data_IF_899216272537
#
_entry.id   IF_899216272537
#
_cell.length_a   1.000
_cell.length_b   1.000
_cell.length_c   1.000
_cell.angle_alpha   90.00
_cell.angle_beta   90.00
_cell.angle_gamma   90.00
#
_symmetry.space_group_name_H-M   'P 1'
#
loop_
_entity.id
_entity.type
_entity.pdbx_description
1 polymer ?
#
# COMPACT_ATOMS: atom_id res chain seq x y z
N UNK A 1 8.66 9.45 15.49
CA UNK A 1 9.39 9.52 14.21
C UNK A 1 10.81 8.42 13.91
N UNK A 2 11.55 8.09 15.19
CA UNK A 2 12.85 6.93 15.44
C UNK A 2 12.48 5.60 14.91
N UNK A 3 11.33 5.73 15.72
CA UNK A 3 10.67 4.08 15.87
C UNK A 3 10.26 3.70 14.52
N UNK A 4 9.56 4.65 14.04
CA UNK A 4 8.90 4.74 12.62
C UNK A 4 10.12 4.10 10.99
N UNK A 5 10.92 4.57 11.45
CA UNK A 5 12.01 4.91 10.68
C UNK A 5 12.78 3.54 10.45
N UNK A 6 13.27 3.20 11.79
CA UNK A 6 13.64 1.60 11.70
C UNK A 6 12.26 0.60 11.47
N UNK A 7 10.78 1.05 11.66
CA UNK A 7 10.16 -0.07 11.35
C UNK A 7 9.92 -0.03 9.61
N UNK A 8 9.72 1.35 8.98
CA UNK A 8 9.63 1.45 7.45
C UNK A 8 11.05 0.40 7.03
N UNK A 9 12.09 -0.13 7.54
CA UNK A 9 13.38 -1.19 7.15
C UNK A 9 13.40 -1.79 8.61
N UNK A 10 12.52 -2.48 9.02
CA UNK A 10 12.03 -3.90 9.87
C UNK A 10 13.06 -5.05 9.39
N UNK A 11 14.00 -5.59 10.11
CA UNK A 11 14.88 -6.47 10.40
C UNK A 11 15.66 -6.24 9.27
N UNK A 12 16.11 -4.73 8.80
CA UNK A 12 17.21 -4.35 7.99
C UNK A 12 18.08 -3.43 8.72
N UNK A 13 19.30 -3.39 8.32
CA UNK A 13 20.39 -2.17 8.30
C UNK A 13 19.55 -0.48 8.77
N UNK A 14 19.92 0.28 9.33
CA UNK A 14 19.35 1.47 9.46
C UNK A 14 20.99 2.68 9.70
N UNK A 15 21.83 2.59 8.63
CA UNK A 15 22.45 3.99 8.85
C UNK A 15 22.30 5.07 9.49
N UNK A 16 23.21 5.55 11.01
CA UNK A 16 22.45 6.78 11.62
C UNK A 16 22.41 7.60 10.96
N UNK A 17 22.99 8.29 10.19
CA UNK A 17 22.94 9.25 8.92
C UNK A 17 21.36 9.53 8.08
N UNK A 18 20.70 8.19 7.77
CA UNK A 18 19.85 8.31 7.44
C UNK A 18 17.88 8.36 8.58
N UNK A 19 18.62 7.70 9.64
CA UNK A 19 17.97 8.25 11.11
C UNK A 19 17.99 10.24 11.03
N UNK A 20 19.17 11.01 10.96
CA UNK A 20 19.16 12.34 10.69
C UNK A 20 18.45 12.78 9.81
N UNK A 21 18.77 12.41 8.49
CA UNK A 21 17.70 12.55 7.45
C UNK A 21 16.53 12.87 8.02
N UNK A 22 15.80 12.01 8.38
CA UNK A 22 14.67 11.24 8.60
C UNK A 22 13.90 12.40 9.89
N UNK A 23 14.86 12.45 10.57
CA UNK A 23 14.61 13.65 11.54
C UNK A 23 14.60 14.86 11.76
N UNK A 24 15.61 15.29 10.92
CA UNK A 24 15.75 17.07 10.71
C UNK A 24 15.74 17.89 9.28
N UNK A 25 15.26 16.33 8.13
CA UNK A 25 15.16 17.05 6.93
C UNK A 25 15.79 18.36 6.49
N UNK A 26 16.91 18.40 6.49
CA UNK A 26 18.01 19.78 6.00
C UNK A 26 18.11 20.30 7.03
N UNK A 27 17.27 20.64 8.32
CA UNK A 27 18.10 21.52 9.74
C UNK A 27 18.21 20.98 10.46
N UNK A 28 19.85 20.00 10.18
CA UNK A 28 20.15 19.11 11.18
C UNK A 28 21.19 19.68 12.07
N UNK A 29 21.23 19.79 13.10
CA UNK A 29 22.08 19.98 14.45
C UNK A 29 23.40 19.49 14.51
N UNK A 30 24.48 20.55 15.00
CA UNK A 30 25.38 20.05 15.39
C UNK A 30 25.36 18.50 16.45
N UNK A 31 25.06 18.49 17.10
CA UNK A 31 24.06 17.45 17.95
C UNK A 31 23.27 16.03 17.53
N UNK A 32 22.86 16.18 16.05
CA UNK A 32 22.24 15.15 15.87
C UNK A 32 22.70 13.95 15.73
N UNK A 33 23.37 13.27 15.45
CA UNK A 33 24.41 11.88 15.61
C UNK A 33 24.41 11.51 17.52
N UNK A 34 24.55 12.52 18.69
CA UNK A 34 24.66 12.44 19.65
C UNK A 34 22.88 12.42 20.37
N UNK A 35 22.05 13.24 19.32
CA UNK A 35 20.69 12.71 20.06
C UNK A 35 19.99 11.63 19.23
N UNK A 36 20.24 11.04 18.56
CA UNK A 36 20.09 9.63 17.95
C UNK A 36 20.32 8.47 18.63
N UNK A 37 21.92 8.73 19.05
CA UNK A 37 21.69 7.81 20.31
C UNK A 37 21.04 7.86 21.64
N UNK A 38 20.75 9.07 22.08
CA UNK A 38 19.89 9.04 23.09
C UNK A 38 18.37 9.28 22.76
N UNK A 39 17.85 8.76 21.62
CA UNK A 39 16.67 8.54 21.21
C UNK A 39 16.50 6.86 21.53
N UNK A 40 17.81 6.20 20.96
CA UNK A 40 18.27 4.97 20.70
C UNK A 40 18.17 4.28 21.98
N UNK A 41 18.87 4.71 23.00
CA UNK A 41 19.07 4.41 24.61
C UNK A 41 17.33 4.85 25.45
N UNK A 42 16.54 5.22 24.79
CA UNK A 42 15.20 5.66 25.51
C UNK A 42 14.30 4.67 24.89
N UNK A 43 14.53 4.20 23.55
CA UNK A 43 13.96 3.13 22.74
C UNK A 43 14.45 1.97 23.33
N UNK A 44 15.22 1.37 23.24
CA UNK A 44 15.81 0.01 24.22
C UNK A 44 15.33 0.25 25.40
N UNK A 45 15.15 1.37 26.33
CA UNK A 45 14.28 1.08 27.39
C UNK A 45 12.83 0.77 27.14
N UNK A 46 12.33 1.29 26.49
CA UNK A 46 10.61 1.38 25.90
C UNK A 46 10.67 -0.33 25.44
N UNK A 47 11.40 -0.69 24.79
CA UNK A 47 11.45 -2.34 24.13
C UNK A 47 11.28 -2.92 25.54
N UNK A 48 12.49 -2.71 26.26
CA UNK A 48 12.31 -3.46 27.27
C UNK A 48 11.39 -3.74 28.55
N UNK A 49 10.73 -2.30 28.84
CA UNK A 49 9.47 -2.39 29.57
C UNK A 49 8.39 -3.13 29.19
N UNK A 50 8.16 -3.43 27.67
CA UNK A 50 7.20 -4.57 27.19
C UNK A 50 7.81 -5.71 26.91
N UNK A 51 9.07 -6.01 27.11
CA UNK A 51 9.25 -7.78 27.19
C UNK A 51 9.82 -8.07 25.71
N UNK A 52 10.26 -7.02 24.93
CA UNK A 52 11.12 -6.99 23.29
C UNK A 52 12.57 -6.35 23.61
N UNK A 53 13.36 -6.51 24.37
CA UNK A 53 14.53 -6.35 25.10
C UNK A 53 15.26 -7.04 24.11
N UNK A 54 16.34 -6.59 23.67
CA UNK A 54 17.41 -7.10 22.61
C UNK A 54 17.53 -6.92 21.09
N UNK A 55 15.87 -6.61 20.94
CA UNK A 55 15.44 -6.68 19.59
C UNK A 55 15.42 -5.08 18.71
N UNK A 56 16.58 -4.51 19.45
CA UNK A 56 17.20 -2.83 18.69
C UNK A 56 18.88 -3.32 18.47
N UNK A 57 19.30 -3.99 17.72
CA UNK A 57 20.66 -4.29 17.82
C UNK A 57 21.55 -3.34 17.06
N UNK A 58 22.81 -2.86 17.24
CA UNK A 58 23.36 -2.15 17.07
C UNK A 58 24.59 -2.77 16.32
N UNK A 59 24.77 -2.17 14.61
CA UNK A 59 25.57 -2.74 14.18
C UNK A 59 26.37 -2.01 13.35
N UNK A 60 27.96 -1.80 13.10
CA UNK A 60 28.22 -0.77 12.84
C UNK A 60 27.68 0.70 13.21
N UNK A 61 27.76 1.27 11.79
CA UNK A 61 27.23 2.67 12.36
C UNK A 61 25.80 3.42 12.19
N UNK A 62 25.37 2.04 12.35
CA UNK A 62 23.64 2.09 13.05
C UNK A 62 23.18 0.87 13.42
N UNK A 63 21.95 0.57 13.01
CA UNK A 63 21.30 -0.18 14.01
C UNK A 63 20.08 -1.03 12.96
N UNK A 64 19.80 -2.13 13.57
CA UNK A 64 18.48 -2.80 12.99
C UNK A 64 17.54 -3.18 14.36
N UNK A 65 16.10 -3.16 13.96
CA UNK A 65 15.14 -3.41 14.51
C UNK A 65 14.55 -5.08 14.34
N UNK A 66 14.86 -5.89 14.95
CA UNK A 66 14.56 -7.50 14.92
C UNK A 66 12.80 -7.39 14.80
N UNK A 67 11.66 -7.65 14.13
CA UNK A 67 10.49 -7.73 14.71
C UNK A 67 10.01 -8.99 13.91
N UNK A 68 9.49 -9.49 14.17
CA UNK A 68 8.48 -10.96 14.14
C UNK A 68 7.40 -11.02 12.76
N UNK A 69 7.04 -11.96 12.06
CA UNK A 69 6.28 -11.67 11.12
C UNK A 69 5.02 -11.73 11.28
N UNK A 70 4.63 -10.87 12.10
CA UNK A 70 2.98 -10.76 12.59
C UNK A 70 3.04 -9.60 13.49
N UNK A 71 4.23 -9.27 13.27
CA UNK A 71 4.06 -8.30 14.82
C UNK A 71 4.51 -6.38 14.17
N UNK A 72 4.51 -6.36 12.95
CA UNK A 72 4.03 -5.58 12.00
C UNK A 72 3.34 -5.67 10.73
N UNK A 73 2.24 -5.10 10.91
CA UNK A 73 1.30 -5.00 9.70
C UNK A 73 1.58 -4.85 8.61
N UNK A 74 2.61 -4.47 8.33
CA UNK A 74 3.23 -4.18 6.70
C UNK A 74 4.57 -5.28 6.38
N UNK A 75 4.65 -5.86 7.07
CA UNK A 75 5.02 -7.12 7.12
C UNK A 75 4.41 -8.41 6.59
N UNK A 76 3.25 -8.51 8.10
CA UNK A 76 2.09 -8.92 8.00
C UNK A 76 1.20 -9.36 6.27
N UNK A 77 0.74 -7.81 6.26
CA UNK A 77 0.40 -6.97 4.37
C UNK A 77 0.92 -7.86 3.35
N UNK A 78 2.31 -7.51 3.17
CA UNK A 78 3.30 -8.38 2.39
C UNK A 78 3.25 -9.88 2.10
N UNK A 79 3.48 -10.33 3.21
CA UNK A 79 3.12 -11.82 3.53
C UNK A 79 2.05 -12.53 2.82
N UNK A 80 0.39 -12.02 3.38
CA UNK A 80 -0.79 -12.35 2.75
C UNK A 80 -0.56 -11.81 1.32
N UNK A 81 -0.65 -10.56 0.73
CA UNK A 81 -0.54 -9.93 -0.46
C UNK A 81 0.49 -11.14 -1.38
N UNK A 82 1.93 -11.63 -1.05
CA UNK A 82 2.45 -12.47 -1.81
C UNK A 82 1.94 -13.82 -1.95
N UNK A 83 1.33 -14.45 -0.82
CA UNK A 83 0.72 -15.45 -0.95
C UNK A 83 -0.87 -15.75 -1.35
N UNK A 84 -1.39 -14.64 -1.94
CA UNK A 84 -2.51 -14.50 -2.40
C UNK A 84 -2.48 -14.36 -4.14
N UNK A 85 -1.22 -13.47 -4.14
CA UNK A 85 -0.82 -13.84 -5.86
C UNK A 85 -0.08 -15.80 -5.85
N UNK A 86 0.28 -16.08 -5.47
CA UNK A 86 1.09 -17.31 -5.42
C UNK A 86 -0.34 -18.20 -5.62
N UNK A 87 -1.10 -18.05 -4.64
CA UNK A 87 -2.40 -18.52 -4.95
C UNK A 87 -3.14 -18.29 -5.85
N UNK A 88 -3.63 -17.20 -6.17
CA UNK A 88 -4.00 -16.99 -7.48
C UNK A 88 -3.48 -17.61 -9.09
N UNK A 89 -1.63 -17.25 -9.23
CA UNK A 89 -1.10 -18.28 -10.20
C UNK A 89 -1.38 -19.63 -10.26
N UNK A 90 -1.87 -20.22 -9.11
CA UNK A 90 -1.67 -21.76 -9.02
C UNK A 90 -3.60 -22.27 -9.67
N UNK A 91 -4.76 -21.08 -9.75
CA UNK A 91 -5.84 -21.03 -10.17
C UNK A 91 -6.62 -21.26 -8.84
N UNK A 92 -5.71 -21.23 -7.70
CA UNK A 92 -6.84 -21.38 -6.39
C UNK A 92 -7.45 -19.97 -5.72
N UNK A 93 -8.57 -19.58 -6.68
CA UNK A 93 -8.97 -18.09 -6.61
C UNK A 93 -10.23 -17.58 -5.52
N UNK A 94 -10.80 -18.90 -5.09
CA UNK A 94 -10.96 -18.12 -3.55
C UNK A 94 -10.31 -18.67 -2.70
N UNK A 95 -8.85 -18.83 -2.35
CA UNK A 95 -7.83 -18.73 -1.16
C UNK A 95 -7.06 -17.37 -1.66
N UNK A 96 -7.02 -16.97 -2.68
CA UNK A 96 -6.50 -16.09 -3.44
C UNK A 96 -7.05 -14.59 -3.00
N UNK A 97 -8.54 -15.04 -3.33
CA UNK A 97 -9.43 -13.54 -2.45
C UNK A 97 -9.36 -13.31 -0.98
N UNK A 98 -9.35 -14.78 -0.17
CA UNK A 98 -9.47 -14.40 1.18
C UNK A 98 -8.24 -14.24 1.39
N UNK A 99 -6.77 -14.32 1.20
CA UNK A 99 -5.44 -13.98 1.28
C UNK A 99 -5.68 -12.54 1.54
N UNK A 100 -6.11 -12.13 -0.17
CA UNK A 100 -5.51 -10.62 -0.42
C UNK A 100 -6.79 -10.20 0.30
N UNK A 101 -7.77 -9.80 0.69
CA UNK A 101 -8.86 -9.40 1.57
C UNK A 101 -8.30 -9.58 2.87
N UNK A 102 -7.81 -10.38 3.57
CA UNK A 102 -7.11 -10.07 5.01
C UNK A 102 -5.84 -9.25 4.86
N UNK A 103 -5.25 -9.33 3.61
CA UNK A 103 -4.03 -8.29 3.44
C UNK A 103 -4.55 -7.00 3.66
N UNK A 104 -5.72 -6.20 2.49
CA UNK A 104 -6.50 -5.10 2.90
C UNK A 104 -7.31 -4.63 4.65
N UNK A 105 -7.89 -5.42 4.99
CA UNK A 105 -7.82 -5.43 6.02
C UNK A 105 -7.00 -4.93 7.03
N UNK A 106 -5.92 -4.74 6.98
CA UNK A 106 -4.93 -4.46 7.68
C UNK A 106 -4.71 -2.99 7.57
N UNK A 107 -5.16 -2.39 6.80
CA UNK A 107 -5.43 -1.01 6.48
C UNK A 107 -6.09 -0.19 6.74
N UNK A 108 -5.81 0.86 7.62
CA UNK A 108 -6.80 1.79 8.80
C UNK A 108 -7.18 3.15 8.10
N UNK A 109 -5.99 3.46 6.75
CA UNK A 109 -6.50 4.64 6.40
C UNK A 109 -4.97 4.85 6.14
N UNK A 110 -4.34 6.02 5.41
CA UNK A 110 -3.47 6.38 4.56
C UNK A 110 -2.00 6.05 5.54
N UNK A 111 -0.98 5.53 4.97
CA UNK A 111 -0.27 5.32 5.91
C UNK A 111 0.80 6.72 6.28
N UNK A 112 1.26 6.07 7.54
CA UNK A 112 1.86 7.34 8.97
C UNK A 112 1.29 8.52 8.81
N UNK A 113 0.49 8.93 8.94
CA UNK A 113 -0.15 10.29 8.38
C UNK A 113 0.31 11.30 9.16
N UNK A 114 0.42 11.28 10.38
CA UNK A 114 1.08 12.22 11.35
C UNK A 114 2.58 12.30 11.17
N UNK A 115 2.99 11.57 10.38
CA UNK A 115 4.95 11.82 10.48
C UNK A 115 4.92 11.83 8.75
N UNK A 116 3.91 12.46 8.01
CA UNK A 116 4.64 12.82 6.74
C UNK A 116 5.47 13.89 6.02
N UNK A 117 5.52 14.71 7.57
CA UNK A 117 6.10 16.48 7.31
C UNK A 117 7.61 15.79 7.28
N UNK A 118 8.40 14.54 7.60
CA UNK A 118 9.87 13.89 7.06
C UNK A 118 9.56 13.36 5.59
N UNK A 119 10.46 14.35 4.81
CA UNK A 119 10.89 13.52 3.31
C UNK A 119 11.02 11.59 3.05
N UNK A 120 11.77 11.31 3.75
CA UNK A 120 12.32 10.26 3.85
C UNK A 120 11.09 8.93 4.68
N UNK A 121 10.07 9.72 5.60
CA UNK A 121 8.81 8.97 5.86
C UNK A 121 7.48 8.86 4.92
N UNK A 122 7.37 10.09 4.65
CA UNK A 122 6.82 10.69 3.25
C UNK A 122 6.82 9.43 2.04
N UNK A 123 8.03 9.52 1.73
CA UNK A 123 8.20 8.87 0.47
C UNK A 123 8.22 6.65 0.63
N UNK A 124 8.50 6.47 1.95
CA UNK A 124 7.72 5.14 2.24
C UNK A 124 6.74 5.13 2.33
N UNK A 125 5.49 6.15 3.40
CA UNK A 125 4.24 6.26 3.59
C UNK A 125 3.25 5.97 2.10
N UNK A 126 3.98 6.71 0.81
CA UNK A 126 3.68 6.84 -0.77
C UNK A 126 3.89 5.36 -1.27
N UNK A 127 4.73 4.47 -0.93
CA UNK A 127 4.88 3.27 -1.32
C UNK A 127 4.17 2.08 -0.99
N UNK A 128 4.10 2.28 1.01
CA UNK A 128 2.97 1.33 1.18
C UNK A 128 1.98 1.77 0.73
N UNK A 129 1.28 2.97 0.81
CA UNK A 129 -0.50 3.26 0.11
C UNK A 129 -0.43 2.71 -1.67
N UNK A 130 0.43 3.26 -2.12
CA UNK A 130 0.97 2.57 -3.42
C UNK A 130 0.55 1.10 -3.69
N UNK A 131 1.16 0.23 -2.38
CA UNK A 131 1.20 -1.09 -2.33
C UNK A 131 -0.24 -1.84 -2.16
N UNK A 132 -1.10 -1.00 -1.32
CA UNK A 132 -2.34 -1.29 -0.67
C UNK A 132 -3.22 -1.07 -2.18
N UNK A 133 -3.01 0.01 -3.30
CA UNK A 133 -3.95 0.10 -3.88
C UNK A 133 -3.17 -1.33 -5.32
N UNK A 134 -2.18 -1.44 -5.63
CA UNK A 134 -1.95 -2.72 -6.44
C UNK A 134 -2.52 -3.99 -5.61
N UNK A 135 -2.84 -3.99 -4.50
CA UNK A 135 -3.09 -5.65 -3.70
C UNK A 135 -4.75 -5.10 -3.76
N UNK A 136 -5.23 -4.14 -4.20
CA UNK A 136 -6.42 -3.99 -4.19
C UNK A 136 -7.23 -4.26 -5.60
N UNK A 137 -6.66 -4.00 -6.49
CA UNK A 137 -6.36 -4.32 -7.95
C UNK A 137 -6.28 -5.70 -7.96
N UNK A 138 -5.54 -6.23 -7.60
CA UNK A 138 -5.47 -8.13 -7.63
C UNK A 138 -6.21 -8.37 -6.83
N UNK A 139 -6.87 -7.99 -5.86
CA UNK A 139 -8.12 -8.63 -5.03
C UNK A 139 -9.68 -8.55 -6.02
N UNK A 140 -9.72 -7.37 -6.58
CA UNK A 140 -10.86 -6.91 -7.72
C UNK A 140 -10.96 -7.88 -8.32
N UNK A 141 -9.41 -7.93 -9.30
CA UNK A 141 -9.41 -8.80 -10.06
C UNK A 141 -9.58 -10.13 -10.20
N UNK A 142 -9.70 -11.18 -9.15
CA UNK A 142 -10.42 -12.56 -8.61
C UNK A 142 -11.45 -12.61 -7.89
N UNK A 143 -11.78 -11.38 -7.27
CA UNK A 143 -13.11 -11.57 -6.94
C UNK A 143 -14.14 -11.39 -8.33
N UNK A 144 -13.65 -10.31 -9.04
CA UNK A 144 -15.04 -10.56 -10.48
C UNK A 144 -14.52 -11.96 -11.30
N UNK A 145 -13.57 -12.33 -11.51
CA UNK A 145 -13.40 -14.12 -11.93
C UNK A 145 -13.89 -14.94 -10.99
N UNK A 146 -14.30 -14.71 -9.81
CA UNK A 146 -15.21 -16.13 -8.62
C UNK A 146 -16.86 -15.33 -9.08
N UNK A 147 -17.24 -14.29 -9.68
CA UNK A 147 -18.31 -14.06 -9.85
C UNK A 147 -19.13 -13.05 -8.68
N UNK A 148 -17.72 -12.53 -8.22
CA UNK A 148 -18.26 -11.57 -6.79
C UNK A 148 -18.38 -10.37 -7.24
N UNK A 149 -18.97 -9.64 -8.22
CA UNK A 149 -19.21 -8.77 -8.81
C UNK A 149 -19.58 -7.50 -7.83
N UNK A 150 -20.09 -7.80 -6.50
CA UNK A 150 -21.38 -6.74 -5.62
C UNK A 150 -20.21 -6.21 -4.94
N UNK A 151 -19.40 -7.52 -4.08
CA UNK A 151 -18.69 -6.94 -2.92
C UNK A 151 -17.48 -5.56 -3.85
N UNK A 152 -16.73 -6.00 -5.14
CA UNK A 152 -15.83 -4.90 -5.92
C UNK A 152 -16.66 -3.58 -6.08
N UNK A 153 -18.12 -3.71 -6.25
CA UNK A 153 -19.06 -2.58 -6.70
C UNK A 153 -19.25 -1.74 -5.19
N UNK A 154 -19.11 -2.54 -3.97
CA UNK A 154 -19.56 -1.43 -2.87
C UNK A 154 -17.97 -0.93 -2.30
N UNK A 155 -16.67 -1.12 -3.01
CA UNK A 155 -15.77 -0.95 -2.05
C UNK A 155 -14.72 -0.34 -3.02
N UNK A 156 -14.80 -0.07 -4.06
CA UNK A 156 -13.92 0.81 -4.59
C UNK A 156 -14.31 2.06 -5.43
N UNK A 157 -15.06 3.01 -4.91
CA UNK A 157 -15.31 3.98 -5.24
C UNK A 157 -14.53 5.35 -4.69
N UNK A 158 -14.29 4.57 -3.36
CA UNK A 158 -13.88 6.04 -2.21
C UNK A 158 -12.31 5.43 -3.32
N UNK A 159 -11.51 4.41 -3.28
CA UNK A 159 -10.67 4.64 -4.04
C UNK A 159 -10.44 5.10 -5.54
N UNK A 160 -11.81 4.83 -6.28
CA UNK A 160 -11.42 5.70 -7.84
C UNK A 160 -11.57 7.18 -7.78
N UNK A 161 -11.97 7.79 -6.43
CA UNK A 161 -12.06 9.18 -6.05
C UNK A 161 -10.57 9.47 -5.28
N UNK A 162 -9.84 8.46 -4.74
CA UNK A 162 -8.42 9.12 -3.72
C UNK A 162 -7.11 8.86 -5.04
N UNK A 163 -7.66 8.05 -6.04
CA UNK A 163 -6.72 8.11 -6.81
C UNK A 163 -7.21 7.55 -8.73
N UNK A 164 -7.54 9.00 -8.81
CA UNK A 164 -8.21 8.87 -10.19
C UNK A 164 -7.75 8.62 -12.11
N UNK A 165 -6.31 8.68 -11.69
CA UNK A 165 -5.66 8.21 -12.79
C UNK A 165 -5.12 6.17 -13.02
N UNK A 166 -5.80 5.46 -11.93
CA UNK A 166 -5.59 4.36 -11.87
C UNK A 166 -6.63 3.73 -12.58
N UNK A 167 -6.28 3.80 -14.21
CA UNK A 167 -6.72 3.19 -14.56
C UNK A 167 -7.88 1.38 -14.35
N UNK A 168 -6.92 0.90 -13.70
CA UNK A 168 -6.97 -0.45 -13.42
C UNK A 168 -8.31 -1.08 -12.14
N UNK A 169 -8.36 0.91 -11.54
CA UNK A 169 -9.64 0.40 -10.91
C UNK A 169 -10.81 0.34 -11.27
N UNK A 170 -10.69 1.80 -12.80
CA UNK A 170 -12.02 2.04 -13.95
C UNK A 170 -12.32 0.65 -14.26
N UNK A 171 -11.19 -0.25 -14.45
CA UNK A 171 -11.45 -1.62 -15.23
C UNK A 171 -12.31 -2.68 -14.33
N UNK A 172 -11.70 -2.38 -13.05
CA UNK A 172 -12.58 -3.44 -12.66
C UNK A 172 -14.17 -3.29 -12.33
N UNK A 173 -14.03 -1.65 -11.94
CA UNK A 173 -15.40 -1.09 -11.48
C UNK A 173 -16.20 -0.98 -12.31
N UNK A 174 -15.97 -0.76 -13.91
CA UNK A 174 -16.88 -1.28 -15.05
C UNK A 174 -17.28 -2.62 -15.29
N UNK A 175 -16.22 -3.76 -14.68
CA UNK A 175 -16.69 -5.21 -14.73
C UNK A 175 -17.40 -5.38 -13.91
N UNK A 176 -17.27 -5.06 -12.93
CA UNK A 176 -18.80 -5.18 -11.70
C UNK A 176 -19.66 -4.58 -11.69
N UNK A 177 -19.83 -3.67 -12.49
CA UNK A 177 -21.57 -3.27 -12.91
C UNK A 177 -21.43 -3.65 -14.01
N UNK A 178 -20.91 -4.09 -14.87
CA UNK A 178 -21.32 -5.22 -16.31
C UNK A 178 -21.69 -6.55 -15.99
N UNK A 179 -21.41 -7.39 -14.94
CA UNK A 179 -21.70 -8.71 -14.17
C UNK A 179 -23.08 -8.19 -13.78
N UNK A 180 -22.86 -7.12 -12.95
CA UNK A 180 -24.50 -6.85 -12.30
C UNK A 180 -25.76 -6.45 -12.86
N UNK A 181 -25.23 -6.32 -14.61
CA UNK A 181 -26.57 -5.96 -15.16
C UNK A 181 -26.84 -4.43 -15.08
N UNK A 182 -25.34 -3.71 -14.82
CA UNK A 182 -25.59 -1.93 -14.67
C UNK A 182 -25.04 -1.44 -16.03
N UNK A 183 -25.43 -2.00 -16.71
CA UNK A 183 -24.50 -1.64 -18.29
C UNK A 183 -24.56 -0.05 -18.66
N UNK A 184 -25.48 0.43 -18.30
CA UNK A 184 -25.50 2.01 -18.36
C UNK A 184 -24.50 2.85 -17.85
N UNK A 185 -24.34 2.36 -16.33
CA UNK A 185 -23.13 2.71 -15.81
C UNK A 185 -21.83 2.45 -15.69
N UNK A 186 -21.81 1.22 -16.38
CA UNK A 186 -20.35 0.74 -16.55
C UNK A 186 -19.86 1.52 -17.99
N UNK A 187 -20.92 1.74 -18.71
CA UNK A 187 -20.50 2.69 -19.85
C UNK A 187 -20.44 4.37 -19.31
N UNK A 188 -20.55 4.33 -18.30
CA UNK A 188 -20.75 5.87 -17.49
C UNK A 188 -19.12 6.25 -17.21
N UNK A 189 -18.68 4.82 -16.80
CA UNK A 189 -17.46 4.87 -15.83
C UNK A 189 -16.20 5.31 -16.87
N UNK A 190 -16.34 4.16 -17.72
CA UNK A 190 -15.42 4.44 -19.13
C UNK A 190 -15.80 5.66 -19.73
N UNK A 191 -16.55 6.65 -20.04
CA UNK A 191 -16.32 8.14 -20.88
C UNK A 191 -16.34 9.01 -19.59
N UNK A 192 -16.65 8.85 -18.45
CA UNK A 192 -15.93 9.78 -17.70
C UNK A 192 -14.61 9.93 -17.40
N UNK A 193 -13.87 8.46 -17.50
CA UNK A 193 -12.50 8.43 -17.35
C UNK A 193 -11.92 8.75 -18.52
N UNK A 194 -12.02 8.33 -19.91
CA UNK A 194 -12.15 9.18 -20.96
C UNK A 194 -11.85 10.63 -21.27
N UNK A 195 -12.94 11.38 -20.72
CA UNK A 195 -13.20 12.61 -20.44
C UNK A 195 -11.95 13.47 -19.88
N UNK A 196 -11.40 12.62 -18.66
CA UNK A 196 -10.94 12.91 -17.69
C UNK A 196 -9.35 13.13 -18.07
N UNK A 197 -9.24 12.07 -18.85
CA UNK A 197 -7.73 11.69 -19.76
C UNK A 197 -7.24 12.87 -20.80
N UNK A 198 -8.74 12.70 -21.69
CA UNK A 198 -8.37 13.87 -22.55
C UNK A 198 -8.10 15.56 -21.94
N UNK A 199 -8.62 15.51 -20.79
CA UNK A 199 -8.85 16.85 -20.31
C UNK A 199 -7.66 17.54 -19.44
N UNK A 200 -6.90 16.24 -18.69
CA UNK A 200 -5.94 16.42 -17.61
C UNK A 200 -4.71 16.44 -18.54
N UNK A 201 -4.66 15.26 -19.45
CA UNK A 201 -3.21 14.98 -19.77
C UNK A 201 -3.34 14.97 -21.46
N UNK A 202 -4.11 15.30 -22.59
CA UNK A 202 -4.49 15.40 -23.63
C UNK A 202 -4.13 13.88 -24.20
N UNK A 203 -4.51 13.00 -23.23
CA UNK A 203 -4.60 11.40 -23.80
C UNK A 203 -6.09 10.57 -23.69
N UNK A 204 -6.13 9.25 -24.54
CA UNK A 204 -7.47 8.34 -24.35
C UNK A 204 -7.11 7.09 -23.51
N UNK A 205 -8.08 6.90 -23.38
CA UNK A 205 -7.47 5.25 -22.24
C UNK A 205 -6.13 4.21 -22.92
N UNK A 206 -5.99 3.21 -22.34
CA UNK A 206 -5.30 2.23 -22.86
C UNK A 206 -5.74 1.44 -24.01
N UNK A 207 -5.13 0.84 -24.81
CA UNK A 207 -5.78 -0.25 -25.62
C UNK A 207 -6.28 -1.32 -24.69
N UNK A 208 -6.17 -1.34 -24.11
CA UNK A 208 -6.48 -2.79 -23.10
C UNK A 208 -7.60 -2.64 -21.97
N UNK A 209 -8.01 -1.30 -21.60
CA UNK A 209 -9.30 -0.19 -21.42
C UNK A 209 -10.31 -0.81 -22.86
N UNK A 210 -9.65 0.18 -23.76
CA UNK A 210 -10.69 -0.28 -25.18
C UNK A 210 -11.49 -1.17 -25.57
N UNK A 211 -9.99 -2.10 -25.53
CA UNK A 211 -11.01 -3.58 -26.00
C UNK A 211 -11.90 -4.00 -24.93
N UNK A 212 -11.29 -3.90 -23.67
CA UNK A 212 -12.71 -4.41 -22.60
C UNK A 212 -13.60 -3.71 -22.68
N UNK A 213 -13.77 -2.16 -23.19
CA UNK A 213 -15.20 -1.69 -23.44
C UNK A 213 -15.49 -2.17 -24.16
N UNK A 214 -15.48 -2.25 -25.64
CA UNK A 214 -15.59 -2.78 -26.90
C UNK A 214 -16.45 -4.53 -26.75
N UNK A 215 -15.71 -5.10 -25.85
CA UNK A 215 -16.06 -6.32 -25.73
C UNK A 215 -17.81 -6.61 -24.95
N UNK A 216 -17.87 -5.43 -24.21
CA UNK A 216 -19.04 -5.42 -23.48
C UNK A 216 -20.13 -4.88 -24.16
N UNK A 217 -20.41 -4.53 -25.53
CA UNK A 217 -20.90 -3.72 -26.39
C UNK A 217 -21.07 -4.78 -27.27
N UNK A 218 -20.82 -6.10 -27.99
CA UNK A 218 -21.20 -6.91 -28.49
C UNK A 218 -21.88 -8.44 -27.50
#
# INVERSE_FOLDING_TARGET
>A
MLLAVLLCRANGYVPVELMIDALWDGGVPKTARKNVHVYISALRKLLEDVGAGGRLVSRGSGYLLMVGDRELDALRFRSLARAGREASGHGALASAARLLKEALKLWSGPSLPELRNSRTISAEAERLDTRFIQVYEEWAEVELRLGNAREVAETIDDLMELHPQRERLRAAHMNALFQLGRQTEAFAVYEEYRQFLAGEFGLGPSPVLEAQYRSMLA
#
